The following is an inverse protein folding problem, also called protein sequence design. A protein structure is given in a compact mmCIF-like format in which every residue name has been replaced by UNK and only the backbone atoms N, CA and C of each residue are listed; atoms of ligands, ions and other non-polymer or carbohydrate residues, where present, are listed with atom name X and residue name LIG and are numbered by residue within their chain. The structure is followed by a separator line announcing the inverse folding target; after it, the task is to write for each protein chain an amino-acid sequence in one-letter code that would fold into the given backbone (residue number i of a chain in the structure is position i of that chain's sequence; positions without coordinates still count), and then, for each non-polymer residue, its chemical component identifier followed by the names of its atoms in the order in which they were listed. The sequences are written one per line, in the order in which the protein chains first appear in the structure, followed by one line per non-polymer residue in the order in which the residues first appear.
data_IF_914821865901
#
_entry.id   IF_914821865901
#
_cell.length_a   1.000
_cell.length_b   1.000
_cell.length_c   1.000
_cell.angle_alpha   90.00
_cell.angle_beta   90.00
_cell.angle_gamma   90.00
#
_symmetry.space_group_name_H-M   'P 1'
#
loop_
_entity.id
_entity.type
_entity.pdbx_description
1 polymer ?
#
# COMPACT_ATOMS: atom_id res chain seq x y z
N UNK A 1 -7.78 -1.54 -18.01
CA UNK A 1 -8.37 -2.07 -16.87
C UNK A 1 -6.86 -2.07 -16.10
N UNK A 2 -7.44 -1.63 -14.48
CA UNK A 2 -6.60 -1.71 -13.23
C UNK A 2 -5.04 -2.23 -13.16
N UNK A 3 -4.20 -1.91 -13.34
CA UNK A 3 -2.88 -2.26 -12.98
C UNK A 3 -2.68 -3.23 -11.98
N UNK A 4 -3.27 -2.74 -10.90
CA UNK A 4 -3.38 -3.92 -9.77
C UNK A 4 -4.85 -3.03 -8.91
N UNK A 5 -5.68 -4.71 -8.34
CA UNK A 5 -6.65 -4.26 -7.50
C UNK A 5 -6.18 -5.17 -6.03
N UNK A 6 -6.76 -4.13 -5.52
CA UNK A 6 -6.14 -4.42 -3.66
C UNK A 6 -7.74 -4.83 -3.27
N UNK A 7 -7.54 -5.75 -2.50
CA UNK A 7 -8.89 -6.46 -1.67
C UNK A 7 -8.55 -6.70 -0.16
N UNK A 8 -8.81 -5.31 0.82
CA UNK A 8 -8.70 -5.16 1.93
C UNK A 8 -9.02 -6.02 2.81
N UNK A 9 -8.51 -6.60 3.65
CA UNK A 9 -9.04 -7.21 4.86
C UNK A 9 -9.61 -8.58 4.50
N UNK A 10 -11.17 -7.99 4.34
CA UNK A 10 -12.55 -8.97 4.28
C UNK A 10 -13.10 -8.29 3.29
N UNK A 11 -12.97 -9.25 1.79
CA UNK A 11 -13.99 -9.42 1.08
C UNK A 11 -14.54 -10.79 0.77
N UNK A 12 -15.95 -11.02 0.75
CA UNK A 12 -16.14 -12.00 0.89
C UNK A 12 -15.94 -12.47 -1.08
N UNK A 13 -15.62 -13.53 -1.26
CA UNK A 13 -15.45 -14.03 -2.34
C UNK A 13 -16.83 -15.18 -2.78
N UNK A 14 -17.65 -14.27 -3.70
CA UNK A 14 -18.86 -15.21 -4.06
C UNK A 14 -18.09 -15.95 -5.31
N UNK A 15 -18.80 -17.07 -6.14
CA UNK A 15 -18.41 -18.24 -7.33
C UNK A 15 -18.34 -16.79 -8.01
N UNK A 16 -19.19 -15.56 -8.58
CA UNK A 16 -19.23 -14.75 -9.54
C UNK A 16 -18.08 -14.04 -9.57
N UNK A 17 -17.68 -13.25 -7.82
CA UNK A 17 -16.69 -12.70 -8.23
C UNK A 17 -15.22 -13.44 -8.47
N UNK A 18 -15.34 -14.78 -7.65
CA UNK A 18 -13.98 -15.53 -8.18
C UNK A 18 -13.94 -15.52 -9.90
N UNK A 19 -14.50 -15.96 -10.43
CA UNK A 19 -14.73 -16.12 -11.64
C UNK A 19 -14.26 -14.68 -12.52
N UNK A 20 -14.63 -13.32 -11.73
CA UNK A 20 -14.03 -12.26 -12.04
C UNK A 20 -12.41 -11.73 -12.23
N UNK A 21 -12.22 -12.59 -11.14
CA UNK A 21 -10.93 -12.32 -10.39
C UNK A 21 -10.27 -13.32 -11.43
N UNK A 22 -10.33 -14.63 -11.80
CA UNK A 22 -9.72 -15.55 -12.59
C UNK A 22 -9.75 -14.38 -13.90
N UNK A 23 -10.59 -14.22 -14.22
CA UNK A 23 -10.40 -13.50 -15.88
C UNK A 23 -9.35 -12.67 -15.76
N UNK A 24 -9.34 -11.59 -14.63
CA UNK A 24 -8.81 -10.65 -14.66
C UNK A 24 -7.22 -10.91 -14.68
N UNK A 25 -6.50 -11.85 -13.96
CA UNK A 25 -5.21 -12.57 -13.63
C UNK A 25 -4.97 -13.23 -14.57
N UNK A 26 -5.65 -13.79 -15.44
CA UNK A 26 -5.29 -14.31 -16.85
C UNK A 26 -5.65 -13.69 -17.69
N UNK A 27 -5.75 -12.30 -17.91
CA UNK A 27 -5.64 -10.44 -18.87
C UNK A 27 -4.48 -10.27 -17.98
N UNK A 28 -3.39 -10.61 -17.15
CA UNK A 28 -2.25 -10.16 -16.72
C UNK A 28 -1.97 -8.91 -15.32
N UNK A 29 -3.74 -9.03 -14.83
CA UNK A 29 -4.04 -8.44 -13.75
C UNK A 29 -3.18 -8.75 -12.85
N UNK A 30 -3.29 -7.40 -11.69
CA UNK A 30 -2.08 -7.97 -10.60
C UNK A 30 -3.25 -7.75 -9.24
N UNK A 31 -2.99 -8.60 -8.12
CA UNK A 31 -3.42 -8.68 -6.86
C UNK A 31 -2.94 -8.15 -5.60
N UNK A 32 -3.20 -7.59 -4.58
CA UNK A 32 -2.92 -7.77 -3.35
C UNK A 32 -4.33 -8.03 -2.40
N UNK A 33 -4.12 -9.18 -1.90
CA UNK A 33 -5.00 -9.83 -0.85
C UNK A 33 -4.36 -9.83 0.41
N UNK A 34 -5.26 -9.34 1.42
CA UNK A 34 -5.22 -9.32 2.77
C UNK A 34 -5.69 -9.82 3.84
N UNK A 35 -5.63 -10.39 4.87
CA UNK A 35 -5.95 -11.57 5.91
C UNK A 35 -7.20 -12.10 5.28
N UNK A 36 -8.54 -12.06 5.97
CA UNK A 36 -9.83 -13.09 4.95
C UNK A 36 -10.41 -12.28 3.48
N UNK A 37 -9.67 -11.65 3.00
CA UNK A 37 -9.88 -11.12 1.74
C UNK A 37 -9.61 -12.13 0.57
N UNK A 38 -10.94 -13.01 0.02
CA UNK A 38 -11.18 -13.82 -0.91
C UNK A 38 -11.56 -14.95 -0.50
N UNK A 39 -11.99 -14.85 0.84
CA UNK A 39 -12.50 -16.04 1.54
C UNK A 39 -13.68 -16.27 0.75
N UNK A 40 -14.30 -17.78 0.54
CA UNK A 40 -15.65 -18.33 0.48
C UNK A 40 -16.92 -17.66 1.15
N UNK A 41 -17.70 -17.69 1.12
CA UNK A 41 -18.25 -16.88 1.82
C UNK A 41 -18.82 -17.86 3.14
N UNK A 42 -18.57 -19.27 3.44
CA UNK A 42 -18.67 -19.82 4.34
C UNK A 42 -17.40 -19.44 5.37
N UNK A 43 -16.07 -18.94 4.86
CA UNK A 43 -15.20 -18.36 5.77
C UNK A 43 -14.33 -19.90 5.55
N UNK A 44 -14.21 -20.67 5.49
CA UNK A 44 -13.66 -22.03 6.09
C UNK A 44 -12.05 -22.58 4.68
N UNK A 45 -12.23 -21.62 3.64
CA UNK A 45 -11.77 -21.62 2.68
C UNK A 45 -11.40 -20.25 1.20
N UNK A 46 -10.23 -20.32 0.99
CA UNK A 46 -9.82 -19.04 0.04
C UNK A 46 -10.59 -19.54 -1.53
N UNK A 47 -11.19 -19.04 -2.16
CA UNK A 47 -12.74 -19.10 -3.28
C UNK A 47 -11.49 -19.50 -4.48
N UNK A 48 -10.37 -19.37 -4.28
CA UNK A 48 -9.46 -19.22 -5.49
C UNK A 48 -7.80 -19.72 -5.31
N UNK A 49 -7.25 -20.80 -5.59
CA UNK A 49 -5.56 -20.98 -5.60
C UNK A 49 -4.90 -19.63 -5.79
N UNK A 50 -5.29 -19.25 -6.92
CA UNK A 50 -4.30 -17.68 -7.22
C UNK A 50 -3.96 -17.00 -6.11
N UNK A 51 -4.61 -17.20 -5.01
CA UNK A 51 -3.74 -16.28 -4.18
C UNK A 51 -2.07 -16.99 -3.57
N UNK A 52 -2.14 -18.36 -3.83
CA UNK A 52 -0.61 -18.92 -3.77
C UNK A 52 -0.95 -19.79 -1.86
N UNK A 53 -1.88 -19.37 -1.41
CA UNK A 53 -2.14 -20.14 -0.25
C UNK A 53 -3.07 -21.02 0.34
N UNK A 54 -3.11 -21.54 1.00
CA UNK A 54 -4.39 -22.23 1.80
C UNK A 54 -4.51 -21.91 3.13
N UNK A 55 -5.55 -21.71 3.76
CA UNK A 55 -6.19 -21.62 4.96
C UNK A 55 -5.81 -22.96 5.67
N UNK A 56 -4.98 -22.65 6.97
CA UNK A 56 -5.60 -23.16 8.22
C UNK A 56 -6.05 -23.01 9.31
N UNK A 57 -6.12 -21.61 9.16
CA UNK A 57 -7.10 -21.37 10.41
C UNK A 57 -6.60 -19.56 11.20
N UNK A 58 -7.08 -19.58 12.35
CA UNK A 58 -6.79 -18.21 12.95
C UNK A 58 -4.85 -18.17 12.84
N UNK A 59 -4.27 -17.46 13.24
CA UNK A 59 -2.89 -17.34 13.73
C UNK A 59 -3.22 -17.58 15.28
N UNK A 60 -1.89 -18.49 15.44
CA UNK A 60 -2.09 -19.15 16.95
C UNK A 60 -1.94 -18.12 17.74
N UNK A 61 -0.77 -17.31 17.19
CA UNK A 61 -0.61 -15.71 17.92
C UNK A 61 -1.58 -14.61 17.76
N UNK A 62 -1.44 -13.97 18.84
CA UNK A 62 -1.96 -12.56 18.57
C UNK A 62 -1.29 -11.09 20.28
N UNK A 63 -0.40 -10.38 19.83
CA UNK A 63 0.30 -10.24 18.63
C UNK A 63 1.74 -11.41 18.31
N UNK A 64 1.56 -11.54 16.93
CA UNK A 64 3.24 -12.07 16.47
C UNK A 64 3.87 -10.62 15.82
N UNK A 65 5.01 -10.83 15.14
CA UNK A 65 5.42 -9.83 14.74
C UNK A 65 6.00 -10.75 12.83
N UNK A 66 6.37 -9.19 12.53
CA UNK A 66 6.60 -9.03 11.43
C UNK A 66 8.26 -8.42 10.74
N UNK A 67 9.16 -9.83 10.57
CA UNK A 67 10.60 -9.08 10.49
C UNK A 67 10.62 -8.79 8.67
N UNK A 68 11.32 -7.43 8.73
CA UNK A 68 11.55 -7.03 7.65
C UNK A 68 12.54 -8.08 6.85
N UNK A 69 12.54 -8.48 5.37
CA UNK A 69 13.05 -9.97 5.07
C UNK A 69 13.05 -9.40 3.45
N UNK A 70 14.14 -9.37 2.51
CA UNK A 70 14.20 -9.28 1.06
C UNK A 70 13.66 -7.79 0.85
N UNK A 71 12.67 -7.87 -0.17
CA UNK A 71 11.81 -6.38 -0.74
C UNK A 71 10.86 -5.76 0.11
N UNK A 72 10.40 -6.61 1.10
CA UNK A 72 9.23 -5.85 1.91
C UNK A 72 10.11 -5.64 3.34
N UNK A 73 9.62 -4.35 3.72
CA UNK A 73 10.49 -3.87 5.18
C UNK A 73 11.14 -2.86 4.13
N UNK A 74 11.72 -2.07 3.87
CA UNK A 74 12.54 -1.30 3.09
C UNK A 74 12.83 -0.48 3.44
N UNK A 75 13.87 0.26 4.48
CA UNK A 75 14.18 1.72 5.43
C UNK A 75 13.52 1.20 6.63
N UNK A 76 12.95 -0.10 6.78
CA UNK A 76 12.74 -0.37 8.55
C UNK A 76 13.94 -1.28 9.27
N UNK A 77 14.31 -0.71 10.55
CA UNK A 77 15.37 -0.83 11.28
C UNK A 77 15.21 -2.97 10.65
N UNK A 78 15.92 -3.96 11.06
CA UNK A 78 16.05 -5.31 10.92
C UNK A 78 15.46 -5.57 12.08
N UNK A 79 14.68 -5.47 12.81
CA UNK A 79 14.09 -6.23 14.09
C UNK A 79 12.47 -6.55 13.93
N UNK A 80 11.89 -7.28 14.80
CA UNK A 80 10.60 -7.73 14.96
C UNK A 80 9.76 -6.23 14.96
N UNK A 81 8.81 -6.21 14.27
CA UNK A 81 7.78 -5.35 14.47
C UNK A 81 6.44 -5.77 14.23
N UNK A 82 6.09 -5.58 15.74
CA UNK A 82 4.43 -6.50 16.23
C UNK A 82 3.63 -5.74 15.08
N UNK A 83 2.82 -7.10 14.75
CA UNK A 83 1.09 -6.89 14.44
C UNK A 83 -0.10 -6.90 15.25
N UNK A 84 -0.34 -5.99 15.52
CA UNK A 84 -1.12 -5.95 17.22
C UNK A 84 -2.58 -6.52 16.60
N UNK A 85 -3.15 -6.78 15.69
CA UNK A 85 -4.12 -7.60 15.19
C UNK A 85 -3.51 -9.17 14.99
N UNK A 86 -4.55 -10.16 15.25
CA UNK A 86 -4.25 -11.62 14.83
C UNK A 86 -4.61 -11.61 13.29
N UNK A 87 -3.89 -12.12 12.57
CA UNK A 87 -3.73 -12.51 11.46
C UNK A 87 -4.45 -13.71 11.49
N UNK A 88 -3.86 -14.29 10.23
CA UNK A 88 -4.38 -15.60 9.79
C UNK A 88 -2.80 -16.75 9.73
N UNK A 89 -2.97 -18.28 10.12
CA UNK A 89 -2.37 -18.91 9.42
C UNK A 89 -3.16 -19.73 8.29
N UNK A 90 -1.59 -19.30 7.13
CA UNK A 90 -1.93 -19.49 5.92
C UNK A 90 -0.70 -20.33 5.90
N UNK A 91 -0.40 -21.85 5.04
CA UNK A 91 0.39 -22.89 3.78
C UNK A 91 0.51 -22.04 2.64
N UNK A 92 1.38 -22.05 2.22
CA UNK A 92 1.90 -21.43 0.80
C UNK A 92 1.71 -22.86 -0.21
N UNK A 93 1.20 -22.31 -1.18
CA UNK A 93 0.72 -23.59 -2.66
C UNK A 93 2.50 -24.00 -3.17
N UNK A 94 1.90 -25.20 -3.73
CA UNK A 94 2.97 -25.19 -4.95
C UNK A 94 3.14 -24.27 -5.73
N UNK A 95 4.56 -23.74 -5.84
CA UNK A 95 4.92 -22.71 -6.62
C UNK A 95 4.81 -20.99 -6.22
N UNK A 96 4.32 -21.22 -5.09
CA UNK A 96 4.29 -19.56 -4.62
C UNK A 96 5.64 -19.46 -3.50
N UNK A 97 6.14 -17.81 -3.72
CA UNK A 97 6.89 -17.70 -2.91
C UNK A 97 6.80 -17.31 -2.02
N UNK A 98 7.26 -18.07 -0.85
CA UNK A 98 7.27 -16.61 0.86
C UNK A 98 7.80 -15.39 0.88
N UNK A 99 7.51 -14.34 1.04
CA UNK A 99 8.41 -13.24 0.72
C UNK A 99 8.69 -12.76 2.61
N UNK A 100 7.92 -13.06 3.38
CA UNK A 100 8.29 -13.06 4.61
C UNK A 100 7.69 -14.02 5.71
N UNK A 101 7.85 -13.77 6.78
CA UNK A 101 7.56 -14.86 7.71
C UNK A 101 7.48 -14.11 8.72
N UNK A 102 6.34 -14.37 10.11
CA UNK A 102 6.29 -13.86 11.39
C UNK A 102 7.16 -14.50 12.27
N UNK A 103 7.24 -13.79 12.94
CA UNK A 103 8.50 -13.98 14.39
C UNK A 103 6.97 -14.53 15.46
N UNK A 104 7.22 -15.66 16.03
CA UNK A 104 6.32 -15.86 17.00
C UNK A 104 7.05 -15.07 18.21
N UNK A 105 5.89 -14.84 19.69
CA UNK A 105 6.09 -14.79 20.92
C UNK A 105 6.71 -16.13 21.61
N UNK A 106 7.35 -15.72 23.07
CA UNK A 106 7.65 -16.68 23.71
C UNK A 106 6.12 -17.63 23.99
N UNK A 107 5.10 -17.21 23.92
CA UNK A 107 3.54 -17.94 24.48
C UNK A 107 2.55 -16.98 23.86
N UNK A 108 1.84 -17.63 24.12
CA UNK A 108 -0.06 -16.34 23.52
C UNK A 108 -0.38 -16.40 24.98
N UNK A 109 -0.53 -14.93 25.31
CA UNK A 109 -0.75 -14.22 26.40
C UNK A 109 -2.42 -14.59 26.64
N UNK A 110 -2.40 -15.07 27.89
CA UNK A 110 -3.66 -15.49 28.43
C UNK A 110 -3.97 -15.65 30.14
N UNK A 111 -4.95 -15.56 30.33
CA UNK A 111 -5.15 -15.91 31.92
C UNK A 111 -4.21 -16.49 32.61
N UNK A 112 -3.92 -18.14 31.57
CA UNK A 112 -2.57 -18.68 32.70
C UNK A 112 -1.25 -18.09 32.15
N UNK A 113 -0.95 -17.19 31.12
CA UNK A 113 0.25 -17.29 30.77
C UNK A 113 0.37 -15.58 30.29
N UNK A 114 1.10 -14.85 31.76
CA UNK A 114 0.90 -13.66 32.15
C UNK A 114 2.62 -12.69 31.62
N UNK A 115 2.03 -11.93 31.19
CA UNK A 115 3.32 -10.72 30.64
C UNK A 115 3.10 -9.51 31.26
N UNK A 116 3.56 -8.74 32.10
CA UNK A 116 3.47 -7.31 32.39
C UNK A 116 3.29 -6.33 31.80
N UNK A 117 4.25 -6.52 30.35
CA UNK A 117 3.97 -5.54 29.14
C UNK A 117 2.34 -5.88 27.97
N UNK A 118 2.85 -4.83 27.55
CA UNK A 118 1.21 -4.80 26.41
C UNK A 118 1.01 -6.09 25.64
N UNK A 119 2.06 -6.81 24.87
CA UNK A 119 2.33 -8.18 24.55
C UNK A 119 3.68 -8.82 24.94
N UNK A 120 3.72 -10.27 24.85
CA UNK A 120 4.25 -11.21 25.02
C UNK A 120 6.10 -11.04 24.36
N UNK A 121 6.80 -11.05 24.60
CA UNK A 121 8.28 -10.50 23.62
C UNK A 121 8.30 -11.73 22.57
N UNK A 122 9.15 -11.23 21.32
CA UNK A 122 9.55 -11.92 20.87
C UNK A 122 10.19 -12.70 21.12
N UNK A 123 10.35 -14.27 20.17
CA UNK A 123 11.25 -15.35 21.07
C UNK A 123 12.29 -15.58 19.76
N UNK A 124 12.14 -14.78 18.91
CA UNK A 124 13.19 -15.12 17.47
C UNK A 124 12.94 -15.97 16.68
N UNK A 125 11.94 -16.96 16.68
CA UNK A 125 11.63 -17.96 16.23
C UNK A 125 10.62 -17.96 14.49
N UNK A 126 11.17 -17.79 13.51
CA UNK A 126 10.34 -18.07 12.57
C UNK A 126 9.09 -18.58 12.27
N UNK A 127 8.06 -18.38 12.46
CA UNK A 127 6.47 -19.04 12.28
C UNK A 127 6.04 -18.97 10.79
N UNK A 128 5.10 -18.97 10.83
CA UNK A 128 4.15 -18.84 9.62
C UNK A 128 4.47 -18.01 8.23
N UNK A 129 4.02 -17.96 7.45
CA UNK A 129 4.00 -16.97 5.97
C UNK A 129 2.80 -16.09 6.62
N UNK A 130 3.89 -14.31 6.92
CA UNK A 130 3.45 -13.20 6.51
C UNK A 130 3.00 -12.51 5.22
N UNK A 131 4.09 -12.88 4.53
CA UNK A 131 3.44 -12.50 3.18
C UNK A 131 4.07 -13.33 1.98
N UNK A 132 2.80 -13.78 0.71
CA UNK A 132 3.31 -14.99 -0.04
C UNK A 132 3.33 -14.31 -1.53
N UNK A 133 3.96 -14.49 -2.27
CA UNK A 133 3.56 -14.13 -3.94
C UNK A 133 3.27 -15.59 -5.06
N UNK A 134 2.25 -15.34 -5.36
CA UNK A 134 2.20 -16.19 -6.73
C UNK A 134 1.84 -15.53 -8.17
N UNK A 135 3.07 -14.95 -8.94
CA UNK A 135 2.86 -14.42 -9.75
C UNK A 135 2.88 -12.69 -9.42
N UNK A 136 1.58 -12.37 -10.34
CA UNK A 136 1.15 -11.24 -10.34
C UNK A 136 0.05 -11.04 -9.06
N UNK A 137 0.07 -12.05 -7.71
CA UNK A 137 -0.41 -11.94 -6.65
C UNK A 137 0.52 -11.68 -5.72
N UNK A 138 -0.07 -11.24 -4.73
CA UNK A 138 0.84 -10.96 -3.26
C UNK A 138 -0.53 -11.33 -2.10
N UNK A 139 -0.48 -12.12 -1.22
CA UNK A 139 -1.23 -12.47 -0.19
C UNK A 139 -0.26 -12.15 1.06
N UNK A 140 -0.82 -11.65 1.88
CA UNK A 140 -0.77 -10.46 3.39
C UNK A 140 -1.38 -11.27 4.37
N UNK A 141 -0.73 -11.80 5.03
CA UNK A 141 -1.50 -13.13 6.80
C UNK A 141 -2.39 -11.60 7.17
N UNK A 142 -2.10 -10.76 7.50
CA UNK A 142 -2.62 -9.50 8.89
C UNK A 142 -3.41 -8.96 8.12
N UNK A 143 -4.31 -8.49 8.56
CA UNK A 143 -5.62 -7.27 8.69
C UNK A 143 -4.92 -6.33 8.21
N UNK A 144 -3.94 -5.73 7.49
CA UNK A 144 -3.15 -4.74 7.34
C UNK A 144 -3.83 -3.21 7.44
N UNK A 145 -4.75 -3.31 6.40
CA UNK A 145 -5.46 -1.96 6.30
C UNK A 145 -6.54 -1.59 7.42
N UNK A 146 -6.79 -2.75 8.19
CA UNK A 146 -7.71 -2.09 9.26
C UNK A 146 -6.75 -1.91 10.51
N UNK A 147 -5.25 -2.82 10.52
CA UNK A 147 -4.44 -2.51 11.26
C UNK A 147 -3.56 -0.84 11.31
N UNK A 148 -3.64 -0.89 9.63
CA UNK A 148 -3.34 0.52 9.70
C UNK A 148 -4.70 1.69 10.08
N UNK A 149 -5.24 1.72 10.09
CA UNK A 149 -6.55 2.66 10.39
C UNK A 149 -6.67 2.60 11.81
N UNK A 150 -6.46 1.47 13.03
CA UNK A 150 -6.71 1.62 14.33
C UNK A 150 -5.27 1.69 15.18
N UNK A 151 -3.94 1.72 14.30
CA UNK A 151 -2.58 1.70 15.18
C UNK A 151 -1.79 2.08 14.00
N UNK A 152 -2.19 2.73 13.21
CA UNK A 152 -1.52 3.60 12.33
C UNK A 152 0.11 3.33 12.29
N UNK A 153 0.60 2.08 12.15
CA UNK A 153 2.07 1.51 12.57
C UNK A 153 2.88 1.59 11.56
N UNK A 154 3.64 2.95 11.37
CA UNK A 154 4.53 2.70 9.76
C UNK A 154 4.95 1.64 9.22
N UNK A 155 5.42 0.87 10.26
CA UNK A 155 6.07 -0.41 9.47
C UNK A 155 4.51 -1.17 8.44
N UNK A 156 3.70 -1.35 8.80
CA UNK A 156 2.81 -1.56 8.26
C UNK A 156 2.26 -0.94 6.98
N UNK A 157 2.37 0.51 6.85
CA UNK A 157 2.17 1.50 5.47
C UNK A 157 3.33 0.70 4.67
N UNK A 158 4.83 0.81 5.15
CA UNK A 158 5.86 0.48 4.17
C UNK A 158 6.06 -1.24 3.63
N UNK A 159 5.15 -2.02 4.46
CA UNK A 159 4.92 -3.47 4.14
C UNK A 159 4.23 -3.29 2.63
N UNK A 160 2.83 -2.68 3.03
CA UNK A 160 1.82 -2.23 1.84
C UNK A 160 2.72 -2.07 0.74
N UNK A 161 3.02 -0.55 0.49
CA UNK A 161 3.60 0.19 -0.22
C UNK A 161 4.52 -0.39 -0.77
N UNK A 162 5.89 -1.77 -0.15
CA UNK A 162 6.44 -2.67 -0.48
C UNK A 162 5.88 -3.38 -1.76
N UNK A 163 4.82 -4.15 -1.07
CA UNK A 163 3.83 -5.20 -1.91
C UNK A 163 3.28 -4.70 -2.93
N UNK A 164 3.12 -3.15 -3.22
CA UNK A 164 2.62 -2.69 -4.33
C UNK A 164 3.74 -2.51 -5.25
N UNK A 165 4.97 -1.68 -4.79
CA UNK A 165 5.74 -1.84 -5.82
C UNK A 165 6.22 -2.90 -6.42
N UNK A 166 6.59 -4.04 -5.90
CA UNK A 166 6.19 -5.23 -6.81
C UNK A 166 5.59 -5.48 -7.60
N UNK A 167 4.48 -5.14 -7.74
CA UNK A 167 3.18 -5.51 -8.83
C UNK A 167 3.16 -4.35 -9.57
N UNK A 168 3.44 -3.00 -9.33
CA UNK A 168 3.56 -1.65 -9.82
C UNK A 168 4.89 -1.12 -9.62
N UNK A 169 5.80 -1.23 -10.62
CA UNK A 169 7.08 -0.90 -10.18
C UNK A 169 6.87 0.39 -10.98
N UNK A 170 5.98 1.20 -11.69
CA UNK A 170 6.13 2.27 -12.98
C UNK A 170 4.63 3.08 -12.56
N UNK A 171 4.58 3.75 -11.41
CA UNK A 171 3.49 4.25 -11.58
C UNK A 171 3.19 5.64 -11.58
N UNK A 172 2.24 6.00 -12.17
CA UNK A 172 1.65 7.40 -12.74
C UNK A 172 2.44 8.89 -12.28
N UNK A 173 2.12 9.01 -10.77
CA UNK A 173 2.88 9.73 -10.56
C UNK A 173 3.69 9.40 -9.25
N UNK A 174 5.19 9.70 -8.80
CA UNK A 174 5.85 9.65 -8.06
C UNK A 174 6.48 11.23 -7.53
N UNK A 175 6.38 11.61 -6.07
CA UNK A 175 6.83 12.48 -5.46
C UNK A 175 8.28 12.51 -4.67
N UNK A 176 8.79 13.22 -4.15
CA UNK A 176 9.64 13.56 -2.74
C UNK A 176 9.22 13.92 -1.56
N UNK A 177 7.75 14.85 -1.65
CA UNK A 177 7.18 15.52 -1.01
C UNK A 177 6.98 14.51 0.44
N UNK A 178 6.13 14.74 1.50
CA UNK A 178 5.77 14.30 2.73
C UNK A 178 4.64 13.40 2.58
N UNK A 179 4.64 12.93 3.54
CA UNK A 179 3.68 11.51 3.68
C UNK A 179 2.35 12.41 4.03
N UNK A 180 2.16 13.63 4.24
CA UNK A 180 1.54 14.76 4.18
C UNK A 180 0.57 15.33 3.13
N UNK A 181 1.43 15.17 1.90
CA UNK A 181 1.18 15.55 0.60
C UNK A 181 0.36 14.41 0.31
N UNK A 182 -0.73 15.07 -0.37
CA UNK A 182 -1.95 13.81 -0.99
C UNK A 182 -1.69 14.74 -2.41
N UNK A 183 -1.44 13.89 -3.83
CA UNK A 183 -1.72 14.14 -5.27
C UNK A 183 -2.99 13.39 -6.16
N UNK A 184 -3.22 13.98 -7.11
CA UNK A 184 -4.24 13.15 -7.94
C UNK A 184 -3.95 14.13 -9.15
N UNK A 185 -4.21 13.12 -10.33
CA UNK A 185 -3.98 12.85 -11.57
C UNK A 185 -5.06 13.06 -12.02
N UNK A 186 -5.55 14.14 -13.16
CA UNK A 186 -7.04 13.94 -13.74
C UNK A 186 -6.44 14.63 -15.07
N UNK A 187 -7.22 13.47 -16.35
CA UNK A 187 -7.16 13.73 -17.50
C UNK A 187 -8.25 15.19 -17.83
N UNK A 188 -8.06 15.76 -18.73
CA UNK A 188 -8.71 16.43 -19.32
C UNK A 188 -8.65 16.47 -21.03
N UNK A 189 -9.05 15.86 -21.17
CA UNK A 189 -8.92 15.33 -22.77
C UNK A 189 -9.59 16.08 -23.87
N UNK A 190 -10.29 17.04 -23.32
CA UNK A 190 -10.87 17.92 -24.47
C UNK A 190 -10.19 19.14 -24.94
N UNK A 191 -9.28 19.37 -23.40
CA UNK A 191 -8.16 20.83 -23.55
C UNK A 191 -6.50 20.20 -24.03
N UNK A 192 -6.78 18.67 -24.04
CA UNK A 192 -5.25 18.01 -24.53
C UNK A 192 -3.90 17.89 -23.27
N UNK A 193 -4.92 18.06 -22.12
CA UNK A 193 -3.83 17.85 -21.05
C UNK A 193 -4.18 16.83 -19.64
N UNK A 194 -3.68 16.85 -18.80
CA UNK A 194 -3.73 16.22 -17.27
C UNK A 194 -3.19 17.41 -16.72
N UNK A 195 -3.94 17.38 -15.42
CA UNK A 195 -3.75 18.66 -14.09
C UNK A 195 -3.45 17.66 -13.23
N UNK A 196 -2.03 17.95 -12.39
CA UNK A 196 -1.20 17.16 -11.00
C UNK A 196 -2.29 18.25 -10.23
N UNK A 197 -2.43 17.99 -9.54
CA UNK A 197 -3.62 18.37 -8.01
C UNK A 197 -2.71 18.15 -6.86
N UNK A 198 -1.77 18.68 -5.97
CA UNK A 198 -0.82 18.66 -5.01
C UNK A 198 -1.55 19.28 -3.63
N UNK A 199 -2.23 18.59 -2.62
CA UNK A 199 -2.83 19.25 -1.34
C UNK A 199 -2.00 18.90 -0.26
N UNK A 200 -1.47 19.67 0.38
CA UNK A 200 -0.73 20.13 1.93
C UNK A 200 -1.20 20.29 2.82
N UNK A 201 -2.00 20.01 3.71
CA UNK A 201 -2.68 20.30 4.79
C UNK A 201 -2.32 18.93 5.76
N UNK A 202 -2.13 19.48 6.91
CA UNK A 202 -2.08 18.77 7.86
C UNK A 202 -2.84 18.66 9.53
N UNK A 203 -4.06 17.52 9.24
CA UNK A 203 -4.95 17.93 10.11
C UNK A 203 -4.44 17.44 11.44
N UNK A 204 -4.71 18.12 12.02
CA UNK A 204 -4.50 18.33 13.91
C UNK A 204 -5.38 18.15 14.87
N UNK A 205 -5.33 17.16 15.62
CA UNK A 205 -6.36 16.60 16.79
C UNK A 205 -6.12 17.69 17.92
N UNK A 206 -6.78 18.95 17.96
CA UNK A 206 -6.68 19.71 19.30
C UNK A 206 -7.72 19.83 20.15
N UNK A 207 -9.31 19.50 19.63
CA UNK A 207 -10.72 18.96 20.20
C UNK A 207 -10.70 17.33 20.75
N UNK A 208 -12.01 17.39 21.00
CA UNK A 208 -12.30 16.55 20.99
C UNK A 208 -12.91 15.37 20.08
N UNK A 209 -13.58 16.80 19.19
CA UNK A 209 -15.12 15.91 18.22
C UNK A 209 -14.10 15.99 16.69
N UNK A 210 -13.23 16.43 16.25
CA UNK A 210 -12.73 16.66 15.12
C UNK A 210 -10.92 17.03 15.03
N UNK A 211 -10.82 16.59 13.70
CA UNK A 211 -9.42 17.38 14.02
C UNK A 211 -9.68 18.99 13.06
N UNK A 212 -8.92 19.72 13.22
CA UNK A 212 -8.46 21.01 12.89
C UNK A 212 -6.88 21.40 11.72
N UNK A 213 -7.45 21.97 11.08
CA UNK A 213 -6.39 22.44 10.33
C UNK A 213 -6.15 23.80 10.51
N UNK A 214 -4.86 24.99 11.07
CA UNK A 214 -5.01 26.32 11.90
C UNK A 214 -4.06 26.83 10.75
N UNK A 215 -2.40 25.90 10.51
CA UNK A 215 -1.54 26.31 9.97
C UNK A 215 -1.48 25.22 8.63
N UNK A 216 -0.93 26.65 7.38
CA UNK A 216 -0.28 25.89 6.17
C UNK A 216 0.94 26.29 6.27
N UNK A 217 1.27 24.93 6.20
CA UNK A 217 3.02 24.74 6.28
C UNK A 217 3.26 24.63 4.48
N UNK A 218 3.87 25.76 3.89
CA UNK A 218 4.40 25.65 2.47
C UNK A 218 5.64 24.48 2.25
N UNK A 219 5.10 23.89 1.84
CA UNK A 219 6.61 23.02 0.53
C UNK A 219 7.24 23.55 -0.27
N UNK A 220 8.52 23.46 -0.73
CA UNK A 220 9.17 24.50 -1.21
C UNK A 220 10.21 23.25 -2.06
N UNK A 221 10.76 23.04 -3.20
CA UNK A 221 11.11 22.32 -3.82
C UNK A 221 10.84 21.48 -4.20
N UNK A 222 9.44 20.61 -4.46
CA UNK A 222 8.58 19.24 -4.28
C UNK A 222 9.48 18.76 -5.60
N UNK A 223 10.28 17.61 -5.89
CA UNK A 223 10.41 17.02 -7.31
C UNK A 223 9.15 15.74 -7.63
N UNK A 224 8.90 16.13 -8.52
CA UNK A 224 7.45 15.27 -9.42
C UNK A 224 8.13 14.29 -10.27
N UNK A 225 7.74 13.42 -10.13
CA UNK A 225 7.74 13.16 -11.70
C UNK A 225 6.94 12.10 -12.18
N UNK A 226 6.14 12.49 -13.24
CA UNK A 226 4.57 11.41 -14.28
C UNK A 226 4.92 10.87 -14.62
N UNK A 227 4.07 9.50 -15.02
CA UNK A 227 4.28 8.93 -16.71
C UNK A 227 2.85 9.34 -17.34
N UNK A 228 2.82 10.74 -18.24
CA UNK A 228 1.54 10.71 -19.04
C UNK A 228 1.13 9.46 -19.98
N UNK A 229 2.17 8.97 -20.42
CA UNK A 229 1.17 8.17 -21.46
C UNK A 229 1.26 8.68 -22.63
N UNK A 230 1.48 9.97 -23.21
CA UNK A 230 1.34 10.75 -24.27
C UNK A 230 2.72 11.68 -23.74
N UNK A 231 3.11 12.18 -25.04
CA UNK A 231 3.86 13.38 -25.27
C UNK A 231 4.07 14.83 -24.44
N UNK A 232 4.41 15.09 -24.06
CA UNK A 232 4.11 16.48 -22.83
C UNK A 232 4.86 17.77 -23.20
N UNK A 233 3.96 19.01 -24.65
CA UNK A 233 4.98 19.84 -25.06
C UNK A 233 5.00 21.07 -23.90
N UNK A 234 4.18 21.31 -22.84
CA UNK A 234 4.86 21.94 -21.78
C UNK A 234 4.16 21.53 -20.52
N UNK A 235 5.04 22.15 -19.16
CA UNK A 235 4.56 21.78 -17.79
C UNK A 235 4.48 23.58 -17.10
N UNK A 236 3.25 23.57 -16.57
CA UNK A 236 2.57 24.81 -16.12
C UNK A 236 2.25 24.58 -14.79
N UNK A 237 2.72 26.00 -14.00
CA UNK A 237 1.99 25.68 -12.83
C UNK A 237 0.53 26.55 -13.13
N UNK A 238 -0.66 26.03 -12.50
CA UNK A 238 -1.85 26.86 -12.43
C UNK A 238 -2.36 27.26 -11.25
N UNK A 239 -2.71 28.18 -10.94
CA UNK A 239 -3.17 29.15 -12.35
C UNK A 239 -2.25 29.99 -12.84
N UNK A 240 -1.24 30.39 -12.31
CA UNK A 240 0.00 31.25 -12.10
C UNK A 240 0.42 31.45 -14.21
N UNK A 241 0.51 30.39 -14.86
CA UNK A 241 0.71 30.05 -15.65
C UNK A 241 2.25 29.69 -16.46
N UNK A 242 2.92 30.35 -15.56
CA UNK A 242 4.73 29.75 -15.44
C UNK A 242 4.95 28.65 -15.37
N UNK A 243 5.72 28.55 -16.61
CA UNK A 243 6.41 27.56 -17.55
C UNK A 243 7.46 27.00 -16.17
N UNK A 244 7.40 25.61 -16.50
CA UNK A 244 8.36 24.46 -15.47
C UNK A 244 9.79 24.06 -16.07
N UNK A 245 10.89 24.46 -15.92
CA UNK A 245 11.81 23.49 -16.66
C UNK A 245 11.16 21.91 -16.46
N UNK A 246 11.83 21.17 -17.24
CA UNK A 246 11.40 19.46 -17.55
C UNK A 246 12.92 18.71 -17.99
N UNK A 247 13.04 17.91 -17.02
CA UNK A 247 13.67 16.57 -17.37
C UNK A 247 12.72 15.47 -18.22
N UNK A 248 13.24 14.90 -19.44
CA UNK A 248 12.86 13.53 -20.22
C UNK A 248 13.40 12.59 -20.03
N UNK A 249 12.57 11.43 -18.75
CA UNK A 249 13.69 10.13 -18.22
C UNK A 249 12.77 9.39 -19.04
N UNK A 250 12.98 8.41 -19.71
CA UNK A 250 12.20 7.26 -20.59
C UNK A 250 10.66 7.71 -21.05
N UNK A 251 9.67 6.75 -20.20
CA UNK A 251 8.31 7.22 -20.00
C UNK A 251 8.30 8.82 -19.40
N UNK A 252 8.78 8.71 -18.57
CA UNK A 252 8.52 9.67 -17.12
C UNK A 252 9.16 11.44 -17.79
N UNK A 253 8.50 12.53 -17.01
CA UNK A 253 8.42 13.83 -17.17
C UNK A 253 8.89 14.00 -15.94
N UNK A 254 9.66 14.85 -15.27
CA UNK A 254 10.37 14.93 -14.12
C UNK A 254 10.32 17.08 -14.41
N UNK A 255 9.97 17.72 -12.72
CA UNK A 255 10.11 18.68 -12.81
C UNK A 255 10.13 19.12 -11.01
N UNK A 256 10.06 20.24 -11.02
CA UNK A 256 10.30 20.79 -9.54
C UNK A 256 9.24 21.84 -9.15
N UNK A 257 8.77 21.50 -8.12
CA UNK A 257 7.33 22.66 -7.99
C UNK A 257 7.74 23.90 -7.10
N UNK A 258 8.26 24.88 -7.55
CA UNK A 258 8.45 25.14 -6.76
C UNK A 258 8.13 26.07 -5.10
N UNK A 259 7.11 26.03 -5.09
CA UNK A 259 6.07 25.99 -3.81
C UNK A 259 4.85 25.41 -3.78
N UNK A 260 4.48 24.69 -2.65
CA UNK A 260 3.02 24.04 -2.59
C UNK A 260 3.06 24.60 -1.21
N UNK A 261 2.08 25.81 -1.48
CA UNK A 261 1.25 26.83 0.10
C UNK A 261 -0.25 26.34 -0.17
N UNK A 262 -0.88 25.11 1.08
CA UNK A 262 -1.29 24.42 1.13
C UNK A 262 -2.21 23.83 -0.03
N UNK A 263 -2.17 24.12 -1.51
CA UNK A 263 -2.68 23.44 -2.63
C UNK A 263 -1.62 23.74 -3.83
N UNK A 264 -1.84 23.11 -4.86
CA UNK A 264 -1.40 23.53 -6.01
C UNK A 264 -1.23 22.77 -7.30
N UNK A 265 -1.64 23.10 -8.52
CA UNK A 265 -2.38 23.18 -9.91
C UNK A 265 -1.03 22.90 -10.71
N UNK A 266 -0.51 21.68 -11.32
CA UNK A 266 0.47 21.58 -12.61
C UNK A 266 -0.47 21.09 -13.78
N UNK A 267 -0.52 22.07 -14.81
CA UNK A 267 -0.80 21.04 -16.16
C UNK A 267 0.09 20.48 -16.73
N UNK A 268 -0.24 19.39 -17.06
CA UNK A 268 0.91 19.07 -18.35
C UNK A 268 0.06 18.95 -19.48
N UNK A 269 0.44 20.20 -20.66
CA UNK A 269 -0.13 20.30 -21.90
C UNK A 269 0.64 18.93 -22.51
N UNK A 270 -0.07 18.39 -23.25
CA UNK A 270 0.07 17.57 -24.42
C UNK A 270 0.60 17.97 -25.86
N UNK A 271 1.55 17.36 -26.49
CA UNK A 271 1.78 17.77 -27.59
C UNK A 271 0.63 17.31 -28.54
N UNK A 272 0.35 17.93 -30.10
CA UNK A 272 -0.48 18.10 -31.11
C UNK A 272 -0.64 16.56 -31.99
#
# INVERSE_FOLDING_TARGET
PYAVVILPDAIPCSPEFAERLERYLAAGGSVIASYRAGHKPAGDAFATERLGVRLVGDAPYSPDFFLPEGDLGRGLPPTEHVMYLRGLEVAPLPGAEVLARTVVPYFERSYRHFCSHRHTPSSGERGYPAAVRNGRVIYLAHPVFTQYQQNAPRWVKTLVLDALGLLLPEPLVRHEGPSTLTTALNEQPAERRAVLHLLHYIPERRGQDFDVIEDVIPLYGVRVSVRPGREVAAVRLAPSGQVLEVERRGERVEFVIPEVRGHQMVALEYAR
#
